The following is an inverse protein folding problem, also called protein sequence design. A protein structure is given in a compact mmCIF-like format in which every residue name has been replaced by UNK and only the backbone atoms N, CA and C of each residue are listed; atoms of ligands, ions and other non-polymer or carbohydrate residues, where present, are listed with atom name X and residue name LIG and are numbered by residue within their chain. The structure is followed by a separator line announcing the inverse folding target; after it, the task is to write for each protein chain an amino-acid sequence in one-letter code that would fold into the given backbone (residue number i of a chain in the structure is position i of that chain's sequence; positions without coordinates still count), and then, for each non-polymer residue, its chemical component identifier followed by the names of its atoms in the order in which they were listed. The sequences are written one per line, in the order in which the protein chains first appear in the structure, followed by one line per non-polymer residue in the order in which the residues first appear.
data_IF_380187121027
#
_entry.id   IF_380187121027
#
_cell.length_a   1.000
_cell.length_b   1.000
_cell.length_c   1.000
_cell.angle_alpha   90.00
_cell.angle_beta   90.00
_cell.angle_gamma   90.00
#
_symmetry.space_group_name_H-M   'P 1'
#
loop_
_entity.id
_entity.type
_entity.pdbx_description
1 polymer ?
#
# COMPACT_ATOMS: atom_id res chain seq x y z
N UNK A 1 -4.27 -29.75 1.63
CA UNK A 1 -4.51 -29.19 2.76
C UNK A 1 -3.54 -27.60 2.56
N UNK A 2 -4.04 -26.27 2.78
CA UNK A 2 -3.16 -25.19 2.25
C UNK A 2 -1.85 -24.97 3.67
N UNK A 3 -1.06 -25.08 2.84
CA UNK A 3 0.82 -24.90 3.12
C UNK A 3 1.20 -23.05 3.82
N UNK A 4 0.12 -22.96 4.15
CA UNK A 4 0.29 -21.23 4.20
C UNK A 4 -0.86 -20.80 5.84
N UNK A 5 -0.56 -20.62 6.68
CA UNK A 5 -0.73 -19.80 7.83
C UNK A 5 -1.62 -18.58 7.43
N UNK A 6 -3.11 -18.51 8.41
CA UNK A 6 -4.27 -17.10 8.05
C UNK A 6 -3.70 -16.19 8.85
N UNK A 7 -2.93 -15.50 8.75
CA UNK A 7 -1.74 -14.57 9.71
C UNK A 7 -2.17 -13.35 8.82
N UNK A 8 -1.98 -13.07 7.32
CA UNK A 8 -1.58 -11.98 6.81
C UNK A 8 -3.29 -11.60 5.95
N UNK A 9 -3.77 -11.21 6.40
CA UNK A 9 -5.16 -11.02 6.02
C UNK A 9 -4.68 -9.43 5.25
N UNK A 10 -5.72 -9.35 3.53
CA UNK A 10 -5.68 -8.31 2.90
C UNK A 10 -6.79 -7.53 3.43
N UNK A 11 -6.43 -6.11 2.76
CA UNK A 11 -7.17 -5.20 2.89
C UNK A 11 -8.26 -4.93 1.74
N UNK A 12 -9.44 -4.89 1.54
CA UNK A 12 -9.98 -5.01 0.68
C UNK A 12 -10.38 -3.93 -0.31
N UNK A 13 -9.07 -3.49 -0.81
CA UNK A 13 -8.86 -2.40 -1.56
C UNK A 13 -7.39 -2.73 -2.77
N UNK A 14 -7.26 -2.55 -3.96
CA UNK A 14 -6.64 -2.42 -4.60
C UNK A 14 -5.62 -1.20 -5.31
N UNK A 15 -4.56 -1.12 -4.89
CA UNK A 15 -3.98 0.66 -4.91
C UNK A 15 -3.19 0.61 -6.82
N UNK A 16 -3.44 0.91 -7.44
CA UNK A 16 -2.54 1.24 -9.09
C UNK A 16 -1.48 2.23 -9.00
N UNK A 17 -0.98 3.24 -8.74
CA UNK A 17 0.27 3.41 -8.08
C UNK A 17 0.10 4.94 -6.31
N UNK A 18 1.25 5.42 -6.35
CA UNK A 18 1.41 5.90 -5.08
C UNK A 18 2.66 6.82 -5.51
N UNK A 19 2.38 8.10 -4.59
CA UNK A 19 3.30 9.01 -4.46
C UNK A 19 3.32 9.94 -3.45
N UNK A 20 4.45 10.24 -2.74
CA UNK A 20 4.79 11.01 -1.58
C UNK A 20 4.07 9.69 -0.20
N UNK A 21 2.91 10.33 0.02
CA UNK A 21 2.44 9.87 1.30
C UNK A 21 0.90 9.49 0.76
N UNK A 22 0.46 9.71 -0.92
CA UNK A 22 -0.47 9.21 -0.92
C UNK A 22 -0.19 7.41 -2.08
N UNK A 23 -1.70 7.10 -1.67
CA UNK A 23 -2.39 6.11 -2.26
C UNK A 23 -3.58 6.16 -3.17
N UNK A 24 -3.77 5.82 -4.74
CA UNK A 24 -4.57 5.85 -5.17
C UNK A 24 -5.48 4.44 -5.92
N UNK A 25 -6.36 4.19 -5.76
CA UNK A 25 -7.01 3.23 -6.00
C UNK A 25 -7.60 2.74 -7.72
N UNK A 26 -8.50 1.98 -8.50
CA UNK A 26 -8.41 2.03 -9.39
C UNK A 26 -9.73 3.22 -10.20
N UNK A 27 -10.29 3.46 -9.15
CA UNK A 27 -11.56 4.73 -9.01
C UNK A 27 -10.76 5.91 -8.74
N UNK A 28 -9.75 6.46 -8.82
CA UNK A 28 -8.89 7.00 -8.70
C UNK A 28 -8.80 7.82 -6.95
N UNK A 29 -9.78 7.67 -6.40
CA UNK A 29 -9.67 7.89 -4.51
C UNK A 29 -8.19 8.03 -4.38
N UNK A 30 -8.34 8.80 -3.64
CA UNK A 30 -6.74 8.87 -2.67
C UNK A 30 -6.91 8.77 -1.36
N UNK A 31 -5.75 7.85 -0.94
CA UNK A 31 -5.82 6.93 0.63
C UNK A 31 -4.36 7.78 1.15
N UNK A 32 -4.47 8.45 2.27
CA UNK A 32 -3.26 8.73 3.09
C UNK A 32 -2.50 7.13 3.66
N UNK A 33 -0.97 6.87 3.55
CA UNK A 33 -0.31 6.04 3.52
C UNK A 33 0.24 5.92 5.16
N UNK A 34 -0.58 6.05 5.91
CA UNK A 34 -0.16 5.48 7.48
C UNK A 34 0.59 4.04 7.72
N UNK A 35 0.82 3.80 6.78
CA UNK A 35 1.41 2.28 7.26
C UNK A 35 2.96 2.42 6.66
N UNK A 36 3.10 2.84 5.52
CA UNK A 36 4.37 3.05 4.96
C UNK A 36 4.82 1.55 4.73
N UNK A 37 4.18 0.61 3.94
CA UNK A 37 4.82 -1.19 3.70
C UNK A 37 5.27 -1.02 4.90
N UNK A 38 4.61 -0.81 6.26
CA UNK A 38 5.55 -1.93 7.60
C UNK A 38 6.79 -1.12 7.56
N UNK A 39 6.67 0.27 7.76
CA UNK A 39 7.63 1.10 7.40
C UNK A 39 9.14 0.98 6.50
N UNK A 40 8.57 0.36 5.19
CA UNK A 40 9.59 0.34 4.37
C UNK A 40 9.77 1.73 3.50
N UNK A 41 8.91 2.11 2.99
CA UNK A 41 8.35 3.64 2.18
C UNK A 41 8.66 4.55 3.01
N UNK A 42 9.51 4.78 3.71
CA UNK A 42 10.03 5.84 4.53
C UNK A 42 10.30 7.43 3.54
N UNK A 43 10.84 7.20 2.63
CA UNK A 43 10.47 8.57 1.48
C UNK A 43 9.90 8.97 0.43
N UNK A 44 8.49 8.01 1.41
CA UNK A 44 6.98 7.87 0.32
C UNK A 44 7.30 6.95 -1.23
N UNK A 45 6.08 6.73 -1.52
CA UNK A 45 6.79 6.20 -2.62
C UNK A 45 6.77 6.86 -3.67
N UNK A 46 7.51 6.22 -4.75
CA UNK A 46 8.06 7.04 -6.22
C UNK A 46 8.64 8.20 -5.85
N UNK A 47 9.47 8.10 -4.64
CA UNK A 47 10.85 9.32 -4.22
C UNK A 47 11.84 9.47 -5.60
N UNK A 48 11.99 10.50 -6.06
CA UNK A 48 12.37 10.95 -7.38
C UNK A 48 13.61 11.01 -7.28
N UNK A 49 14.81 10.61 -6.38
CA UNK A 49 16.24 10.39 -6.06
C UNK A 49 16.46 9.23 -4.96
#
# INVERSE_FOLDING_TARGET
MSHVMNTYARLPVAFTHGEGVWLYDETGKRYLDALSGIAVSTLGHNHPR
#
